data_IF_025292867457
#
_entry.id   IF_025292867457
#
_cell.length_a   1.000
_cell.length_b   1.000
_cell.length_c   1.000
_cell.angle_alpha   90.00
_cell.angle_beta   90.00
_cell.angle_gamma   90.00
#
_symmetry.space_group_name_H-M   'P 1'
#
loop_
_entity.id
_entity.type
_entity.pdbx_description
1 polymer ?
#
# COMPACT_ATOMS: atom_id res chain seq x y z
N UNK A 1 -6.77 17.46 0.79
CA UNK A 1 -6.95 16.56 -0.54
C UNK A 1 -6.22 15.42 -1.56
N UNK A 2 -7.06 14.03 -1.31
CA UNK A 2 -6.56 12.94 -1.48
C UNK A 2 -5.87 13.02 -3.00
N UNK A 3 -4.90 12.35 -3.24
CA UNK A 3 -4.20 11.89 -4.75
C UNK A 3 -5.62 11.40 -5.46
N UNK A 4 -6.21 10.81 -5.22
CA UNK A 4 -7.76 10.25 -5.66
C UNK A 4 -8.53 11.50 -6.08
N UNK A 5 -8.74 12.16 -4.92
CA UNK A 5 -9.74 13.46 -5.31
C UNK A 5 -9.26 14.51 -5.93
N UNK A 6 -7.79 15.03 -5.82
CA UNK A 6 -7.14 15.63 -7.16
C UNK A 6 -7.55 15.45 -7.91
N UNK A 7 -6.89 13.50 -8.20
CA UNK A 7 -7.28 13.40 -9.74
C UNK A 7 -8.56 13.01 -10.46
N UNK A 8 -9.46 12.74 -9.39
CA UNK A 8 -11.00 13.23 -9.91
C UNK A 8 -11.13 14.58 -9.94
N UNK A 9 -10.71 15.59 -9.96
CA UNK A 9 -11.48 16.50 -9.48
C UNK A 9 -10.97 17.24 -10.82
N UNK A 10 -9.39 16.72 -11.15
CA UNK A 10 -8.61 17.56 -12.57
C UNK A 10 -9.33 16.35 -13.70
N UNK A 11 -10.05 14.97 -13.55
CA UNK A 11 -10.36 14.08 -14.57
C UNK A 11 -12.46 14.67 -15.13
N UNK A 12 -12.50 15.14 -14.08
CA UNK A 12 -14.36 15.19 -14.43
C UNK A 12 -14.47 16.98 -13.68
N UNK A 13 -13.60 17.67 -13.38
CA UNK A 13 -13.99 19.27 -13.67
C UNK A 13 -12.23 19.86 -13.40
N UNK A 14 -12.24 19.82 -14.83
CA UNK A 14 -10.52 20.39 -14.86
C UNK A 14 -10.62 22.10 -14.77
N UNK A 15 -10.02 22.28 -14.16
CA UNK A 15 -9.61 23.98 -14.34
C UNK A 15 -9.39 24.50 -15.61
N UNK A 16 -9.14 26.00 -16.15
CA UNK A 16 -9.08 26.14 -17.50
C UNK A 16 -7.82 25.76 -18.15
N UNK A 17 -7.04 25.95 -17.09
CA UNK A 17 -5.39 25.90 -16.61
C UNK A 17 -4.69 24.70 -17.21
N UNK A 18 -5.56 23.63 -16.83
CA UNK A 18 -5.45 22.12 -17.04
C UNK A 18 -4.68 21.47 -18.43
N UNK A 19 -3.10 21.49 -18.30
CA UNK A 19 -3.00 21.17 -19.29
C UNK A 19 -3.72 19.02 -19.90
N UNK A 20 -3.88 19.03 -21.43
CA UNK A 20 -4.73 17.76 -22.05
C UNK A 20 -3.91 16.87 -21.51
N UNK A 21 -2.72 16.96 -21.09
CA UNK A 21 -1.61 15.61 -20.65
C UNK A 21 -2.47 15.11 -19.09
N UNK A 22 -2.23 16.09 -18.12
CA UNK A 22 -2.84 16.11 -17.18
C UNK A 22 -3.92 15.61 -17.04
N UNK A 23 -5.23 16.07 -17.71
CA UNK A 23 -6.41 15.62 -17.97
C UNK A 23 -6.20 13.96 -18.34
N UNK A 24 -5.84 13.67 -19.15
CA UNK A 24 -5.56 12.16 -19.24
C UNK A 24 -5.04 11.43 -18.36
N UNK A 25 -4.06 11.56 -17.57
CA UNK A 25 -3.17 10.90 -16.62
C UNK A 25 -4.46 10.62 -15.32
N UNK A 26 -5.02 11.55 -15.09
CA UNK A 26 -5.99 11.87 -14.20
C UNK A 26 -6.82 10.91 -14.69
N UNK A 27 -7.28 10.65 -15.70
CA UNK A 27 -8.66 9.67 -16.27
C UNK A 27 -7.97 8.58 -15.86
N UNK A 28 -7.14 8.33 -16.59
CA UNK A 28 -6.46 6.97 -16.67
C UNK A 28 -5.75 6.41 -14.98
N UNK A 29 -5.78 7.10 -14.15
CA UNK A 29 -5.29 7.00 -12.84
C UNK A 29 -6.85 6.39 -12.39
N UNK A 30 -8.18 7.24 -12.51
CA UNK A 30 -9.37 7.28 -12.11
C UNK A 30 -10.15 5.70 -12.45
N UNK A 31 -9.43 5.26 -13.94
CA UNK A 31 -10.38 4.48 -14.21
C UNK A 31 -9.66 3.31 -14.31
N UNK A 32 -7.85 3.29 -13.79
CA UNK A 32 -7.52 2.38 -13.39
C UNK A 32 -7.56 1.71 -11.72
N UNK A 33 -7.95 2.72 -11.02
CA UNK A 33 -8.46 2.69 -10.12
C UNK A 33 -9.72 1.72 -9.92
N UNK A 34 -11.07 2.08 -10.63
CA UNK A 34 -11.96 1.63 -10.64
C UNK A 34 -11.77 0.10 -11.53
N UNK A 35 -11.02 -0.18 -11.74
CA UNK A 35 -10.70 -1.47 -13.20
C UNK A 35 -10.50 -2.40 -11.70
N UNK A 36 -9.51 -1.77 -11.17
CA UNK A 36 -8.85 -2.35 -9.96
C UNK A 36 -10.05 -2.82 -8.83
N UNK A 37 -10.50 -1.81 -8.74
CA UNK A 37 -12.06 -2.38 -7.42
C UNK A 37 -12.85 -3.10 -8.34
N UNK A 38 -13.17 -2.81 -9.36
CA UNK A 38 -14.15 -3.93 -9.91
C UNK A 38 -13.35 -5.58 -10.37
N UNK A 39 -12.15 -5.54 -10.49
CA UNK A 39 -11.59 -6.85 -10.16
C UNK A 39 -11.75 -7.18 -9.02
N UNK A 40 -11.69 -6.27 -7.89
CA UNK A 40 -10.96 -6.98 -6.55
C UNK A 40 -12.84 -7.06 -6.09
N UNK A 41 -14.01 -6.88 -6.29
CA UNK A 41 -15.33 -7.32 -6.10
C UNK A 41 -16.15 -8.54 -7.08
N UNK A 42 -16.29 -9.54 -5.81
CA UNK A 42 -17.43 -10.52 -6.57
C UNK A 42 -18.75 -9.70 -6.72
N UNK A 43 -19.05 -9.39 -8.17
CA UNK A 43 -20.18 -8.69 -8.70
C UNK A 43 -21.33 -8.83 -8.38
N UNK A 44 -22.08 -8.97 -6.64
CA UNK A 44 -23.26 -9.14 -6.44
C UNK A 44 -23.99 -7.57 -5.96
N UNK A 45 -23.37 -6.79 -5.77
CA UNK A 45 -24.30 -6.08 -4.94
C UNK A 45 -23.79 -4.45 -5.21
N UNK A 46 -22.86 -3.96 -6.21
CA UNK A 46 -22.76 -2.85 -6.74
C UNK A 46 -24.15 -2.44 -7.37
N UNK A 47 -25.11 -1.45 -7.04
CA UNK A 47 -25.75 -0.69 -7.78
C UNK A 47 -25.22 -0.02 -9.52
N UNK A 48 -24.07 0.09 -9.69
CA UNK A 48 -23.65 0.81 -10.25
C UNK A 48 -22.84 -0.13 -11.14
N UNK A 49 -22.48 -0.86 -12.04
CA UNK A 49 -22.05 -1.91 -12.82
C UNK A 49 -20.99 -0.63 -13.99
N UNK A 50 -19.47 -0.68 -13.12
CA UNK A 50 -18.82 -0.09 -13.68
C UNK A 50 -18.18 -1.52 -14.65
N UNK A 51 -17.68 -1.02 -15.78
CA UNK A 51 -17.19 -2.31 -16.65
C UNK A 51 -15.65 -1.92 -16.47
N UNK A 52 -14.87 -2.95 -16.04
CA UNK A 52 -13.86 -2.84 -15.11
C UNK A 52 -13.26 -3.02 -16.67
N UNK A 53 -13.36 -3.68 -17.84
CA UNK A 53 -12.60 -4.01 -18.62
C UNK A 53 -12.56 -3.00 -19.74
N UNK A 54 -13.60 -2.42 -19.35
CA UNK A 54 -13.87 -1.01 -20.21
C UNK A 54 -12.76 -0.21 -19.89
N UNK A 55 -13.18 0.40 -18.94
CA UNK A 55 -11.96 1.11 -17.83
C UNK A 55 -10.88 0.57 -17.96
N UNK A 56 -10.24 -0.18 -17.89
CA UNK A 56 -8.83 -1.04 -18.27
C UNK A 56 -8.10 -0.70 -19.68
N UNK A 57 -9.05 -0.67 -20.82
CA UNK A 57 -8.96 -0.45 -22.01
C UNK A 57 -9.16 1.16 -22.26
N UNK A 58 -9.60 1.60 -21.74
CA UNK A 58 -9.78 3.47 -21.44
C UNK A 58 -8.09 3.74 -21.27
N UNK A 59 -8.17 3.22 -20.13
CA UNK A 59 -7.06 3.39 -19.06
C UNK A 59 -5.76 3.18 -19.91
N UNK A 60 -5.14 1.76 -20.75
CA UNK A 60 -4.35 1.46 -21.71
C UNK A 60 -4.42 2.73 -22.88
N UNK A 61 -5.71 2.87 -23.65
CA UNK A 61 -5.42 3.68 -24.52
C UNK A 61 -5.17 5.17 -24.30
N UNK A 62 -5.68 5.52 -22.59
CA UNK A 62 -5.06 6.70 -22.18
C UNK A 62 -3.92 6.74 -21.85
N UNK A 63 -3.09 5.97 -21.87
CA UNK A 63 -1.85 5.85 -21.45
C UNK A 63 -0.67 5.44 -22.48
N UNK A 64 -1.56 4.89 -23.49
CA UNK A 64 -0.74 4.77 -24.85
C UNK A 64 -1.13 6.23 -25.80
N UNK A 65 -1.49 6.91 -25.43
CA UNK A 65 -1.34 8.39 -26.20
C UNK A 65 -0.51 9.21 -25.57
N UNK A 66 -0.31 8.56 -24.15
CA UNK A 66 0.88 9.22 -23.74
C UNK A 66 2.48 8.71 -23.11
N UNK A 67 2.10 8.04 -23.85
CA UNK A 67 3.47 6.23 -24.25
C UNK A 67 3.92 6.17 -25.84
N UNK A 68 5.26 6.66 -26.73
CA UNK A 68 4.50 5.53 -27.59
C UNK A 68 5.24 4.52 -27.75
N UNK A 69 4.26 3.33 -28.47
CA UNK A 69 4.11 1.98 -28.65
C UNK A 69 5.58 1.43 -29.11
N UNK A 70 6.30 2.15 -29.70
CA UNK A 70 7.84 1.52 -30.40
C UNK A 70 8.52 1.12 -29.44
N UNK A 71 8.53 1.19 -28.12
CA UNK A 71 9.12 0.52 -27.02
C UNK A 71 8.07 -0.22 -26.25
N UNK A 72 8.32 -1.66 -26.24
CA UNK A 72 7.27 -2.16 -25.58
C UNK A 72 7.39 -2.59 -23.94
N UNK A 73 6.41 -2.62 -23.05
CA UNK A 73 5.86 -1.98 -21.95
C UNK A 73 7.02 -3.37 -20.75
N UNK A 74 7.31 -4.72 -21.57
CA UNK A 74 8.42 -5.55 -20.77
C UNK A 74 9.98 -5.19 -20.77
N UNK A 75 10.70 -4.21 -22.05
CA UNK A 75 11.84 -3.84 -22.11
C UNK A 75 11.47 -2.57 -21.42
N UNK A 76 10.92 -1.36 -20.95
CA UNK A 76 10.48 -0.18 -20.35
C UNK A 76 10.72 -0.08 -18.78
N UNK A 77 10.24 -1.23 -18.37
CA UNK A 77 10.01 -1.66 -16.47
C UNK A 77 11.67 -1.48 -16.18
N UNK A 78 12.96 -1.60 -16.98
CA UNK A 78 13.87 -1.90 -16.50
C UNK A 78 14.88 -0.35 -16.77
N UNK A 79 14.76 0.03 -17.92
CA UNK A 79 15.12 1.76 -18.08
C UNK A 79 14.32 2.84 -17.28
N UNK A 80 13.03 2.72 -16.59
CA UNK A 80 12.36 3.46 -15.97
C UNK A 80 12.51 3.21 -14.42
N UNK A 81 13.11 2.28 -14.58
CA UNK A 81 13.80 1.46 -13.07
C UNK A 81 14.91 2.20 -13.06
N UNK A 82 16.19 2.83 -14.02
CA UNK A 82 17.26 2.98 -13.08
C UNK A 82 17.60 4.23 -12.46
N UNK A 83 17.58 3.85 -10.96
CA UNK A 83 18.61 2.54 -10.14
C UNK A 83 19.54 2.72 -10.98
N UNK A 84 20.89 3.35 -10.16
CA UNK A 84 22.18 3.47 -10.49
C UNK A 84 22.19 4.79 -11.12
N UNK A 85 22.90 5.92 -11.15
CA UNK A 85 24.09 6.61 -10.03
C UNK A 85 24.14 7.67 -9.66
N UNK A 86 24.81 8.04 -8.46
CA UNK A 86 24.60 9.76 -8.00
C UNK A 86 25.32 10.36 -9.29
N UNK A 87 24.83 11.68 -9.84
CA UNK A 87 25.82 12.39 -10.79
C UNK A 87 27.32 12.82 -10.61
N UNK A 88 28.29 12.07 -11.41
CA UNK A 88 29.28 12.64 -11.47
C UNK A 88 29.38 13.62 -12.92
N UNK A 89 28.97 14.60 -12.24
CA UNK A 89 29.35 15.93 -13.69
C UNK A 89 30.45 15.30 -14.17
N UNK A 90 30.15 15.80 -16.21
CA UNK A 90 30.45 17.10 -16.41
C UNK A 90 29.41 17.38 -17.38
N UNK A 91 29.20 18.87 -17.54
CA UNK A 91 28.50 19.50 -18.41
C UNK A 91 27.48 19.46 -19.41
N UNK A 92 26.72 19.56 -19.25
CA UNK A 92 25.64 20.55 -20.87
C UNK A 92 24.74 19.25 -21.36
N UNK A 93 23.85 18.89 -20.79
CA UNK A 93 22.78 18.26 -21.56
C UNK A 93 21.50 18.96 -20.89
N UNK A 94 20.72 19.82 -21.35
CA UNK A 94 19.22 19.95 -20.89
C UNK A 94 18.35 19.10 -20.72
N UNK A 95 18.05 17.74 -20.03
CA UNK A 95 16.98 16.77 -20.41
C UNK A 95 15.69 17.38 -19.95
N UNK A 96 14.61 16.93 -20.94
CA UNK A 96 13.29 17.82 -21.14
C UNK A 96 12.50 17.34 -19.64
N UNK A 97 12.29 18.36 -19.06
CA UNK A 97 11.40 18.35 -17.86
C UNK A 97 10.08 17.32 -17.63
N UNK A 98 9.79 16.49 -19.20
CA UNK A 98 8.42 16.38 -19.20
C UNK A 98 8.50 14.66 -19.02
N UNK A 99 9.85 13.77 -19.43
CA UNK A 99 9.96 12.68 -18.93
C UNK A 99 9.82 12.51 -17.36
N UNK A 100 10.62 13.19 -17.01
CA UNK A 100 10.84 12.98 -15.60
C UNK A 100 9.36 13.22 -14.80
N UNK A 101 8.36 14.09 -14.71
CA UNK A 101 7.08 13.91 -14.47
C UNK A 101 5.99 12.98 -14.82
N UNK A 102 6.51 12.65 -16.35
CA UNK A 102 5.47 11.13 -16.01
C UNK A 102 6.15 10.07 -15.46
N UNK A 103 7.16 9.80 -15.13
CA UNK A 103 7.99 8.65 -14.31
C UNK A 103 7.59 8.77 -13.15
N UNK A 104 7.38 9.93 -12.25
CA UNK A 104 7.58 10.22 -10.99
C UNK A 104 6.06 10.24 -10.61
N UNK A 105 4.33 10.35 -11.48
CA UNK A 105 3.31 9.92 -11.47
C UNK A 105 3.25 8.62 -11.80
N UNK A 106 4.19 7.69 -12.70
CA UNK A 106 3.72 6.48 -12.62
C UNK A 106 4.28 5.65 -11.60
N UNK A 107 5.47 6.01 -11.45
CA UNK A 107 5.69 4.91 -9.67
C UNK A 107 4.60 5.78 -8.56
N UNK A 108 4.20 6.61 -8.37
CA UNK A 108 3.30 7.34 -7.69
C UNK A 108 1.95 6.03 -7.40
N UNK A 109 1.28 5.96 -8.79
CA UNK A 109 0.31 4.92 -8.90
C UNK A 109 0.40 3.61 -8.76
N UNK A 110 1.68 3.43 -9.09
CA UNK A 110 1.71 1.98 -9.19
C UNK A 110 2.17 1.75 -8.05
N UNK A 111 2.56 2.35 -6.46
CA UNK A 111 2.79 2.30 -5.10
C UNK A 111 1.54 2.33 -4.44
N UNK A 112 0.45 3.26 -5.30
CA UNK A 112 -0.89 3.35 -4.33
C UNK A 112 -1.61 1.99 -4.80
N UNK A 113 -1.69 1.13 -6.04
CA UNK A 113 -1.74 0.04 -6.30
C UNK A 113 -1.55 -1.21 -5.42
N UNK A 114 -0.17 -0.77 -5.42
CA UNK A 114 0.37 -1.83 -5.19
C UNK A 114 0.11 -1.89 -3.07
N UNK A 115 -0.16 -1.00 -2.55
CA UNK A 115 -0.86 -0.86 -1.29
C UNK A 115 -2.25 -1.18 -1.13
N UNK A 116 -3.00 -0.64 -1.98
CA UNK A 116 -4.41 -1.38 -1.92
C UNK A 116 -4.64 -2.80 -2.66
N UNK A 117 -3.57 -3.39 -2.98
CA UNK A 117 -3.98 -4.92 -3.76
C UNK A 117 -3.49 -5.68 -2.36
N UNK A 118 -3.24 -5.15 -1.58
CA UNK A 118 -2.66 -5.69 -0.50
C UNK A 118 -3.82 -5.54 0.97
N UNK A 119 -4.42 -4.68 0.74
CA UNK A 119 -5.80 -4.24 1.91
C UNK A 119 -6.85 -4.78 1.09
N UNK A 120 -7.11 -5.07 -0.31
CA UNK A 120 -7.97 -5.62 -0.42
C UNK A 120 -8.36 -7.16 -0.30
N UNK A 121 -6.38 -7.88 -0.90
CA UNK A 121 -6.47 -9.11 -0.96
C UNK A 121 -6.75 -9.41 0.69
N UNK A 122 -6.91 -8.78 1.24
CA UNK A 122 -6.80 -9.52 3.21
C UNK A 122 -8.29 -9.61 3.39
N UNK A 123 -8.87 -8.24 3.12
CA UNK A 123 -10.64 -7.60 3.17
C UNK A 123 -11.50 -8.99 2.32
N UNK A 124 -11.22 -9.29 0.82
CA UNK A 124 -11.78 -9.89 0.23
C UNK A 124 -11.66 -11.40 0.48
N UNK A 125 -10.02 -11.48 0.58
CA UNK A 125 -9.97 -13.16 0.64
C UNK A 125 -9.34 -13.66 -0.69
N UNK A 126 -9.10 -12.50 -1.84
CA UNK A 126 -8.47 -13.17 -3.07
C UNK A 126 -7.16 -12.39 -2.69
N UNK A 127 -6.42 -13.73 -3.56
CA UNK A 127 -4.67 -13.71 -3.81
C UNK A 127 -4.52 -12.24 -4.02
N UNK A 128 -3.36 -11.88 -3.79
CA UNK A 128 -2.35 -10.59 -3.99
C UNK A 128 -1.58 -10.78 -5.50
N UNK A 129 -2.01 -9.41 -5.98
CA UNK A 129 -1.55 -9.77 -7.36
C UNK A 129 -0.28 -9.40 -7.38
N UNK A 130 0.05 -7.99 -6.90
CA UNK A 130 1.35 -7.08 -7.31
C UNK A 130 2.26 -7.69 -6.07
N UNK A 131 3.02 -8.88 -6.24
CA UNK A 131 3.79 -9.60 -5.25
C UNK A 131 5.13 -8.30 -5.35
N UNK A 132 5.70 -8.14 -3.95
CA UNK A 132 6.96 -7.40 -3.90
C UNK A 132 8.08 -8.12 -4.82
N UNK A 133 8.16 -9.29 -4.38
CA UNK A 133 9.03 -10.38 -4.63
C UNK A 133 9.52 -10.23 -6.31
N UNK A 134 8.41 -9.63 -7.36
CA UNK A 134 8.35 -9.06 -9.05
C UNK A 134 9.14 -7.51 -9.08
N UNK A 135 9.63 -7.20 -8.08
CA UNK A 135 10.27 -5.85 -8.19
C UNK A 135 11.63 -6.10 -7.42
N UNK A 136 12.01 -7.44 -7.43
CA UNK A 136 13.30 -8.00 -6.92
C UNK A 136 14.23 -8.59 -8.14
N UNK A 137 15.08 -7.76 -8.42
CA UNK A 137 15.99 -8.58 -9.47
C UNK A 137 16.78 -10.01 -9.46
N UNK A 138 16.74 -10.84 -10.07
CA UNK A 138 17.29 -12.28 -9.78
C UNK A 138 18.80 -12.07 -9.44
N UNK A 139 19.55 -10.93 -9.52
CA UNK A 139 21.03 -10.75 -9.76
C UNK A 139 21.55 -9.85 -8.14
N UNK A 140 20.18 -9.47 -7.52
CA UNK A 140 20.03 -8.66 -6.47
C UNK A 140 21.44 -9.47 -5.43
N UNK A 141 22.39 -8.61 -5.18
CA UNK A 141 23.56 -9.23 -4.86
C UNK A 141 23.25 -10.23 -3.43
N UNK A 142 23.81 -10.98 -2.43
CA UNK A 142 23.82 -11.53 -1.49
C UNK A 142 23.86 -10.51 0.03
N UNK A 143 24.63 -9.92 -0.63
CA UNK A 143 24.95 -8.64 0.40
C UNK A 143 23.87 -7.89 1.06
N UNK A 144 23.02 -7.53 0.02
CA UNK A 144 21.72 -6.45 0.35
C UNK A 144 20.58 -7.10 0.80
N UNK A 145 19.96 -6.59 1.73
CA UNK A 145 19.15 -7.33 2.40
C UNK A 145 17.44 -7.06 1.15
N UNK A 146 16.41 -8.05 0.84
CA UNK A 146 15.92 -7.64 -0.03
C UNK A 146 14.76 -6.34 0.24
N UNK A 147 14.54 -6.14 1.79
CA UNK A 147 13.66 -4.80 2.39
C UNK A 147 14.75 -3.82 2.12
N UNK A 148 15.98 -3.66 2.46
CA UNK A 148 16.94 -2.73 1.92
C UNK A 148 16.47 -1.70 0.72
N UNK A 149 17.04 -3.24 -0.48
CA UNK A 149 16.39 -2.98 -1.91
C UNK A 149 15.39 -1.74 -1.93
N UNK A 150 14.17 -2.68 -1.56
CA UNK A 150 12.74 -2.61 -1.74
C UNK A 150 12.55 -0.98 -1.32
N UNK A 151 12.88 -0.91 -0.30
CA UNK A 151 12.89 0.65 0.58
C UNK A 151 13.09 1.88 -0.17
N UNK A 152 14.27 1.58 -1.60
CA UNK A 152 14.99 2.39 -2.01
C UNK A 152 14.24 2.86 -3.28
N UNK A 153 13.05 2.13 -3.97
CA UNK A 153 12.40 2.04 -4.65
C UNK A 153 11.00 2.99 -4.02
N UNK A 154 11.08 3.20 -2.71
CA UNK A 154 9.82 4.53 -2.50
C UNK A 154 9.93 5.54 -3.22
N UNK A 155 9.10 6.63 -3.03
CA UNK A 155 9.25 7.81 -3.82
C UNK A 155 10.01 8.40 -2.57
N UNK A 156 10.89 9.35 -3.55
CA UNK A 156 11.46 10.23 -2.71
C UNK A 156 11.57 11.08 -1.52
N UNK A 157 11.57 10.75 -0.49
CA UNK A 157 11.40 11.70 0.53
C UNK A 157 12.03 13.58 0.52
N UNK A 158 10.93 14.12 0.65
CA UNK A 158 11.29 15.99 0.69
C UNK A 158 11.36 16.18 2.03
N UNK A 159 12.54 16.39 2.50
CA UNK A 159 12.40 16.50 3.99
C UNK A 159 11.75 17.87 4.87
N UNK A 160 11.10 18.62 3.71
CA UNK A 160 10.74 19.60 3.83
C UNK A 160 8.83 19.69 3.96
N UNK A 161 8.66 18.04 3.52
CA UNK A 161 7.17 18.14 3.01
C UNK A 161 6.60 16.48 4.21
N UNK A 162 6.39 16.84 5.48
CA UNK A 162 5.71 16.14 6.83
C UNK A 162 4.82 15.56 5.51
N UNK A 163 3.80 15.12 4.79
CA UNK A 163 3.37 14.36 3.96
C UNK A 163 3.84 13.61 3.08
N UNK A 164 5.07 13.74 2.65
CA UNK A 164 5.82 12.54 1.91
C UNK A 164 6.67 11.62 2.95
N UNK A 165 6.33 12.04 4.57
CA UNK A 165 7.23 10.83 5.26
C UNK A 165 5.83 9.57 5.67
N UNK A 166 4.99 10.99 6.32
CA UNK A 166 3.77 9.89 6.17
C UNK A 166 3.44 8.61 5.43
N UNK A 167 3.13 8.89 4.06
CA UNK A 167 3.32 8.40 2.38
C UNK A 167 4.20 7.21 2.92
N UNK A 168 5.07 7.71 2.91
CA UNK A 168 6.88 6.24 3.02
C UNK A 168 6.33 5.40 4.16
N UNK A 169 5.61 6.16 5.29
CA UNK A 169 5.59 4.90 6.39
C UNK A 169 4.33 3.70 6.26
N UNK A 170 3.27 4.49 5.28
CA UNK A 170 1.98 3.70 4.94
C UNK A 170 2.89 2.53 3.52
N UNK A 171 3.95 2.61 2.76
CA UNK A 171 4.29 1.72 1.38
C UNK A 171 5.31 0.76 2.15
N UNK A 172 5.51 1.17 3.02
CA UNK A 172 6.67 0.31 3.89
C UNK A 172 5.83 -0.63 4.21
N UNK A 173 4.90 -0.06 5.43
CA UNK A 173 3.86 -1.22 5.91
C UNK A 173 3.60 -2.19 4.64
N UNK A 174 2.87 -1.30 3.87
CA UNK A 174 2.59 -2.59 2.27
C UNK A 174 3.56 -3.40 1.93
N UNK A 175 5.03 -3.12 2.30
CA UNK A 175 6.00 -4.00 1.83
C UNK A 175 6.05 -5.04 2.71
N UNK A 176 5.34 -4.82 4.14
CA UNK A 176 5.38 -5.83 5.22
C UNK A 176 4.35 -6.90 5.02
N UNK A 177 2.84 -6.53 5.15
CA UNK A 177 1.68 -6.94 4.31
C UNK A 177 2.15 -7.79 3.24
N UNK A 178 2.69 -7.44 2.09
CA UNK A 178 3.23 -8.70 0.91
C UNK A 178 3.44 -9.36 1.72
N UNK A 179 4.76 -9.62 2.44
CA UNK A 179 5.37 -10.68 3.17
C UNK A 179 4.43 -11.46 3.97
N UNK A 180 3.14 -10.71 4.71
CA UNK A 180 2.34 -11.54 6.01
C UNK A 180 1.64 -12.29 4.69
N UNK A 181 1.61 -11.70 3.84
CA UNK A 181 0.60 -12.68 2.75
C UNK A 181 1.44 -13.56 2.23
N UNK A 182 2.54 -13.73 1.84
CA UNK A 182 3.51 -14.36 0.93
C UNK A 182 3.67 -15.98 2.76
N UNK A 183 3.95 -15.26 3.46
CA UNK A 183 4.53 -15.85 4.75
C UNK A 183 3.36 -16.81 5.47
N UNK A 184 2.04 -15.92 5.55
CA UNK A 184 1.49 -17.03 6.41
C UNK A 184 0.08 -17.17 5.39
N UNK A 185 -0.07 -16.48 4.26
CA UNK A 185 -1.55 -16.62 3.99
C UNK A 185 -1.73 -17.38 2.36
N UNK A 186 -0.68 -17.27 1.27
CA UNK A 186 -0.18 -17.96 0.30
C UNK A 186 -0.88 -19.30 0.60
N UNK A 187 -1.31 -20.02 -0.48
CA UNK A 187 -1.58 -21.21 -0.40
C UNK A 187 -0.62 -22.21 -0.37
N UNK A 188 0.47 -22.09 -0.68
CA UNK A 188 1.34 -23.12 -0.45
C UNK A 188 1.81 -23.02 1.52
N UNK A 189 1.93 -21.58 2.12
CA UNK A 189 2.08 -21.56 3.13
C UNK A 189 0.59 -21.79 4.05
N UNK A 190 -0.36 -21.96 3.77
CA UNK A 190 -0.96 -22.65 4.67
C UNK A 190 -0.74 -24.39 4.66
N UNK A 191 0.45 -24.51 4.22
CA UNK A 191 0.50 -26.00 4.80
C UNK A 191 1.74 -26.30 5.84
N UNK A 192 2.53 -25.01 5.89
CA UNK A 192 3.44 -25.36 7.14
C UNK A 192 3.02 -25.97 8.22
N UNK A 193 4.17 -26.67 9.00
CA UNK A 193 3.74 -26.91 10.65
C UNK A 193 3.61 -25.66 11.49
N UNK A 194 2.93 -25.90 12.30
CA UNK A 194 2.80 -24.95 13.09
C UNK A 194 3.75 -23.91 14.22
N UNK A 195 4.76 -24.99 14.24
CA UNK A 195 5.92 -24.36 14.68
C UNK A 195 6.82 -23.33 13.97
N UNK A 196 6.84 -24.01 12.59
CA UNK A 196 7.21 -22.56 11.45
C UNK A 196 6.18 -21.28 11.28
N UNK A 197 5.07 -21.62 11.40
CA UNK A 197 4.03 -20.52 11.54
C UNK A 197 4.00 -19.69 12.53
N UNK A 198 4.59 -20.44 14.01
CA UNK A 198 4.91 -19.69 15.30
C UNK A 198 6.30 -18.90 15.02
N UNK A 199 7.13 -19.15 14.41
CA UNK A 199 8.02 -18.79 14.33
C UNK A 199 7.88 -17.62 13.42
N UNK A 200 7.51 -17.53 11.98
CA UNK A 200 7.27 -16.70 10.90
C UNK A 200 6.15 -15.61 11.90
N UNK A 201 5.10 -15.89 12.54
CA UNK A 201 4.09 -14.68 13.29
C UNK A 201 5.55 -13.90 14.34
N UNK A 202 6.32 -14.64 14.94
CA UNK A 202 7.30 -13.56 15.27
C UNK A 202 8.16 -13.11 14.70
N UNK A 203 8.75 -13.57 13.63
CA UNK A 203 9.64 -12.29 12.82
C UNK A 203 8.68 -11.32 12.12
N UNK A 204 7.34 -11.43 11.50
CA UNK A 204 6.87 -10.75 11.16
C UNK A 204 6.25 -9.47 12.01
N UNK A 205 6.01 -9.93 13.51
CA UNK A 205 5.71 -9.08 14.81
C UNK A 205 7.09 -8.42 14.88
N UNK A 206 8.13 -8.60 15.09
CA UNK A 206 9.93 -7.73 14.83
C UNK A 206 9.94 -6.70 13.76
N UNK A 207 9.28 -7.08 12.75
CA UNK A 207 9.68 -6.24 11.49
C UNK A 207 8.12 -5.35 11.33
N UNK A 208 7.36 -5.63 12.10
CA UNK A 208 6.31 -4.79 12.15
C UNK A 208 6.78 -3.35 13.33
N UNK A 209 7.35 -4.34 14.28
CA UNK A 209 7.73 -3.62 15.83
C UNK A 209 8.96 -2.02 15.14
N UNK A 210 9.39 -3.00 14.30
CA UNK A 210 11.08 -2.32 13.64
C UNK A 210 10.34 -1.24 13.19
N UNK A 211 9.77 -1.25 11.85
CA UNK A 211 8.68 -0.29 11.37
C UNK A 211 7.81 0.91 11.94
N UNK A 212 7.15 0.13 13.01
CA UNK A 212 6.81 1.22 14.10
C UNK A 212 7.29 2.34 14.90
N UNK A 213 8.63 1.78 15.16
CA UNK A 213 9.92 2.31 15.71
C UNK A 213 9.99 3.58 14.86
N UNK A 214 10.64 2.97 13.63
CA UNK A 214 10.26 4.10 12.40
C UNK A 214 10.03 5.19 12.33
N UNK A 215 8.72 4.97 12.61
CA UNK A 215 7.79 6.52 13.19
C UNK A 215 8.22 7.72 14.08
N UNK A 216 8.15 8.63 14.05
CA UNK A 216 8.19 9.96 14.88
C UNK A 216 7.52 9.59 16.02
N UNK A 217 7.81 9.72 16.98
CA UNK A 217 6.91 9.47 18.23
C UNK A 217 5.33 10.49 18.19
N UNK A 218 5.06 11.17 17.38
CA UNK A 218 4.12 12.29 17.25
C UNK A 218 2.89 11.56 16.32
N UNK A 219 3.56 10.68 15.69
CA UNK A 219 2.77 10.09 14.61
C UNK A 219 2.48 8.33 14.35
N UNK A 220 3.35 8.31 15.61
CA UNK A 220 3.38 6.67 16.06
C UNK A 220 2.60 5.86 16.62
N UNK A 221 1.58 4.38 15.51
CA UNK A 221 0.94 3.90 16.11
C UNK A 221 1.34 3.14 17.54
N UNK A 222 -0.04 3.32 18.39
CA UNK A 222 -0.25 2.74 19.94
C UNK A 222 -1.03 1.59 19.70
N UNK A 223 -0.51 0.33 20.74
CA UNK A 223 -1.51 -0.81 20.59
C UNK A 223 -3.08 0.00 21.88
N UNK A 224 -2.55 0.94 22.71
CA UNK A 224 -3.83 1.84 23.42
C UNK A 224 -4.30 2.59 22.86
N UNK A 225 -5.48 3.01 22.77
CA UNK A 225 -5.57 4.71 22.57
C UNK A 225 -5.53 5.13 23.84
N UNK A 226 -5.44 5.09 24.94
CA UNK A 226 -4.79 5.92 26.20
C UNK A 226 -3.38 6.25 25.54
N UNK A 227 -2.83 5.85 25.15
CA UNK A 227 -1.39 6.40 24.77
C UNK A 227 -1.10 7.14 23.45
N UNK A 228 -2.58 7.00 22.66
CA UNK A 228 -2.29 8.38 21.07
C UNK A 228 -2.25 9.48 21.40
N UNK A 229 -1.81 10.21 20.43
CA UNK A 229 -1.03 11.57 20.62
C UNK A 229 -2.97 12.36 20.14
N UNK A 230 -3.10 13.51 21.04
CA UNK A 230 -4.53 13.71 20.72
C UNK A 230 -4.89 14.50 19.84
N UNK A 231 -3.70 14.57 18.41
CA UNK A 231 -3.98 15.30 17.33
C UNK A 231 -4.91 13.54 16.65
N UNK A 232 -4.18 13.07 16.45
CA UNK A 232 -4.66 11.43 16.14
C UNK A 232 -6.46 11.53 15.55
N UNK A 233 -6.85 11.64 16.03
CA UNK A 233 -8.95 11.69 16.45
C UNK A 233 -9.46 12.84 15.43
N UNK A 234 -8.52 13.28 14.55
CA UNK A 234 -8.82 14.58 14.38
C UNK A 234 -8.07 14.80 12.89
N UNK A 235 -6.92 13.83 12.73
CA UNK A 235 -5.67 14.04 11.64
C UNK A 235 -6.17 12.58 10.64
N UNK A 236 -6.73 12.63 9.68
CA UNK A 236 -6.85 11.71 8.75
C UNK A 236 -5.51 10.41 8.42
N UNK A 237 -4.56 11.02 7.99
CA UNK A 237 -3.76 10.26 7.88
C UNK A 237 -3.09 10.01 9.42
N UNK A 238 -3.12 10.42 10.55
CA UNK A 238 -2.48 9.93 12.28
C UNK A 238 -4.29 8.68 12.10
N UNK A 239 -4.98 8.73 11.79
CA UNK A 239 -6.06 8.03 11.80
C UNK A 239 -5.73 6.72 10.86
N UNK A 240 -5.17 7.06 9.37
CA UNK A 240 -5.14 5.50 8.85
C UNK A 240 -3.81 4.53 9.10
N UNK A 241 -2.52 5.46 9.77
CA UNK A 241 -1.53 4.50 9.96
C UNK A 241 -2.23 3.64 11.04
N UNK A 242 -3.13 4.26 12.06
CA UNK A 242 -3.34 3.00 13.39
C UNK A 242 -4.21 2.23 12.84
N UNK A 243 -5.10 2.70 11.76
CA UNK A 243 -5.90 1.54 11.92
C UNK A 243 -5.15 0.64 10.70
N UNK A 244 -4.41 1.08 10.49
CA UNK A 244 -3.55 0.08 9.37
C UNK A 244 -2.36 -0.62 10.29
N UNK A 245 -2.07 -0.54 10.81
CA UNK A 245 -0.95 -0.79 12.30
C UNK A 245 -1.92 -2.26 13.03
N UNK A 246 -2.76 -1.62 12.99
CA UNK A 246 -4.36 -2.70 13.82
C UNK A 246 -4.51 -3.80 13.23
N UNK A 247 -4.48 -3.59 11.77
CA UNK A 247 -5.05 -4.14 10.92
C UNK A 247 -3.67 -5.67 10.87
N UNK A 248 -2.98 -4.90 10.14
CA UNK A 248 -1.63 -5.22 10.31
C UNK A 248 -1.18 -6.74 11.32
N UNK A 249 -1.37 -5.75 12.62
CA UNK A 249 -1.14 -6.64 13.36
C UNK A 249 -2.13 -7.56 13.88
N UNK A 250 -3.72 -7.62 13.64
CA UNK A 250 -4.51 -8.91 13.65
C UNK A 250 -4.37 -9.64 12.26
N UNK A 251 -3.93 -8.98 11.69
CA UNK A 251 -3.52 -10.27 10.34
C UNK A 251 -2.55 -11.33 10.84
N UNK A 252 -1.50 -10.71 11.18
CA UNK A 252 0.35 -11.32 12.00
C UNK A 252 -0.75 -12.34 12.42
N UNK A 253 -1.60 -11.60 13.69
CA UNK A 253 -1.95 -13.16 15.12
C UNK A 253 -3.04 -14.12 14.61
N UNK A 254 -3.66 -13.65 13.73
CA UNK A 254 -4.78 -14.46 13.69
C UNK A 254 -4.53 -15.41 12.83
N UNK A 255 -3.41 -15.56 12.12
CA UNK A 255 -2.75 -17.20 10.89
C UNK A 255 -2.49 -18.26 12.10
N UNK A 256 -2.69 -18.10 13.67
CA UNK A 256 -2.23 -18.91 15.03
C UNK A 256 -3.79 -19.74 14.95
N UNK A 257 -4.70 -18.98 14.35
CA UNK A 257 -6.39 -19.87 14.56
C UNK A 257 -6.36 -21.02 13.52
N UNK A 258 -5.59 -21.19 12.58
CA UNK A 258 -5.17 -22.79 12.08
C UNK A 258 -4.41 -23.93 12.56
N UNK A 259 -3.41 -23.47 13.80
CA UNK A 259 -2.81 -24.19 14.52
C UNK A 259 -3.26 -24.57 15.62
N UNK A 260 -2.90 -25.77 15.80
CA UNK A 260 -3.49 -26.98 16.92
C UNK A 260 -2.93 -27.35 18.08
N UNK A 261 -3.13 -26.73 18.84
CA UNK A 261 -3.52 -27.17 20.22
C UNK A 261 -2.94 -28.11 20.83
N UNK A 262 -1.24 -27.89 21.38
CA UNK A 262 -0.23 -28.64 22.14
C UNK A 262 0.44 -28.35 23.00
N UNK A 263 -0.21 -28.98 24.26
CA UNK A 263 0.63 -28.99 25.53
C UNK A 263 1.21 -27.63 25.73
N UNK A 264 2.45 -27.08 25.81
CA UNK A 264 2.76 -25.67 26.39
C UNK A 264 2.54 -24.25 25.10
N UNK A 265 2.19 -24.86 23.98
CA UNK A 265 2.24 -23.69 22.94
C UNK A 265 0.14 -23.72 23.32
N UNK A 266 -0.33 -24.31 23.71
CA UNK A 266 -1.74 -23.48 23.85
C UNK A 266 -1.74 -22.11 24.31
N UNK A 267 -0.93 -21.88 25.09
CA UNK A 267 -0.85 -20.38 25.83
C UNK A 267 0.10 -19.55 24.84
N UNK A 268 1.00 -19.86 24.08
CA UNK A 268 1.59 -18.82 22.98
C UNK A 268 0.33 -18.69 21.86
N UNK A 269 -0.09 -19.60 21.70
CA UNK A 269 -1.39 -19.58 20.94
C UNK A 269 -2.81 -18.59 21.26
N UNK A 270 -2.90 -18.84 22.68
CA UNK A 270 -4.07 -17.63 23.28
C UNK A 270 -3.20 -16.51 23.19
N UNK A 271 -2.26 -16.33 23.76
CA UNK A 271 -1.73 -14.75 23.99
C UNK A 271 -1.52 -14.31 21.88
N UNK A 272 -1.13 -15.02 21.58
CA UNK A 272 -1.51 -14.15 19.91
C UNK A 272 -2.69 -14.01 19.65
N UNK A 273 -3.61 -14.77 19.92
CA UNK A 273 -5.33 -14.80 19.52
C UNK A 273 -5.81 -13.37 20.10
N UNK A 274 -5.24 -13.52 21.49
CA UNK A 274 -6.01 -12.19 21.98
C UNK A 274 -4.91 -10.90 21.33
N UNK A 275 -4.10 -10.81 21.25
CA UNK A 275 -3.26 -9.52 20.53
C UNK A 275 -4.08 -9.33 18.83
N UNK A 276 -4.06 -10.45 18.69
CA UNK A 276 -5.36 -10.06 17.36
C UNK A 276 -6.63 -9.53 17.64
N UNK A 277 -7.41 -10.15 18.61
CA UNK A 277 -8.29 -9.43 19.39
C UNK A 277 -8.44 -8.19 19.62
N UNK A 278 -7.20 -7.83 20.58
CA UNK A 278 -7.06 -6.79 21.12
C UNK A 278 -6.66 -4.95 20.03
N UNK A 279 -6.06 -5.62 18.73
CA UNK A 279 -5.99 -5.09 17.79
C UNK A 279 -7.42 -4.44 16.87
N UNK A 280 -8.21 -5.63 16.69
CA UNK A 280 -9.91 -5.50 16.63
C UNK A 280 -10.54 -4.32 17.24
N UNK A 281 -10.02 -4.81 18.82
CA UNK A 281 -10.68 -3.43 19.61
C UNK A 281 -10.21 -2.32 19.15
N UNK A 282 -9.24 -2.07 19.47
CA UNK A 282 -8.24 -1.15 19.08
C UNK A 282 -8.24 -0.01 18.10
N UNK A 283 -8.96 -0.59 16.87
CA UNK A 283 -9.69 -0.19 15.79
C UNK A 283 -10.98 0.78 16.31
N UNK A 284 -11.45 -0.58 16.64
CA UNK A 284 -12.97 0.27 16.94
C UNK A 284 -12.94 1.26 17.90
N UNK A 285 -12.12 1.15 18.64
CA UNK A 285 -11.58 2.36 19.80
C UNK A 285 -11.73 4.05 19.29
N UNK A 286 -10.39 3.73 18.12
CA UNK A 286 -9.92 4.73 17.32
C UNK A 286 -11.15 5.56 16.80
N UNK A 287 -12.18 4.54 15.82
CA UNK A 287 -12.97 4.66 15.09
C UNK A 287 -14.14 5.60 15.70
N UNK A 288 -14.37 5.11 17.10
CA UNK A 288 -15.31 5.92 17.98
C UNK A 288 -14.78 7.14 18.38
N UNK A 289 -13.51 7.03 18.95
CA UNK A 289 -13.22 8.30 19.45
C UNK A 289 -12.78 9.14 18.34
N UNK A 290 -13.00 8.93 16.73
CA UNK A 290 -12.47 9.90 16.06
C UNK A 290 -13.84 11.15 15.75
N UNK A 291 -13.45 11.99 15.68
CA UNK A 291 -14.05 13.45 15.87
C UNK A 291 -14.85 13.68 14.38
N UNK A 292 -14.68 13.17 12.99
CA UNK A 292 -15.38 13.10 11.33
C UNK A 292 -16.19 12.44 11.60
N UNK A 293 -17.02 13.58 10.90
CA UNK A 293 -18.44 12.74 10.28
C UNK A 293 -17.92 12.30 9.26
N UNK A 294 -18.16 10.68 8.94
CA UNK A 294 -17.40 10.20 7.93
C UNK A 294 -19.11 10.55 6.83
N UNK A 295 -17.87 11.51 5.85
CA UNK A 295 -18.72 11.75 4.42
C UNK A 295 -18.49 10.69 3.79
N UNK A 296 -19.57 10.18 2.41
CA UNK A 296 -19.44 9.64 2.01
C UNK A 296 -18.04 9.11 1.16
N UNK A 297 -17.49 9.81 0.58
CA UNK A 297 -16.22 9.88 0.60
C UNK A 297 -14.86 9.34 1.86
N UNK A 298 -14.94 10.07 2.85
CA UNK A 298 -13.76 9.61 3.95
C UNK A 298 -14.39 8.16 4.56
N UNK A 299 -15.47 7.53 4.45
CA UNK A 299 -15.98 6.38 4.39
C UNK A 299 -14.95 5.44 3.37
N UNK A 300 -15.47 5.75 1.88
CA UNK A 300 -14.77 5.27 0.92
C UNK A 300 -13.05 4.72 1.23
N UNK A 301 -12.69 6.11 1.61
CA UNK A 301 -11.45 6.08 1.84
C UNK A 301 -10.56 5.55 3.04
N UNK A 302 -11.12 5.68 4.31
CA UNK A 302 -10.79 4.47 5.14
C UNK A 302 -11.22 3.11 4.97
N UNK A 303 -12.70 2.58 4.04
CA UNK A 303 -13.27 1.30 3.72
C UNK A 303 -11.76 0.85 2.94
N UNK A 304 -11.19 1.36 2.49
CA UNK A 304 -10.11 1.34 1.39
C UNK A 304 -8.66 1.06 1.15
N UNK A 305 -8.21 2.17 2.70
CA UNK A 305 -6.90 2.49 3.17
C UNK A 305 -8.04 2.11 4.32
N UNK A 306 -7.50 0.91 5.24
CA UNK A 306 -8.10 1.00 6.52
C UNK A 306 -7.09 1.51 7.60
#
# INVERSE_FOLDING_TARGET
>A
MSLLEESVKTAYSPSSDESPQALSIAKAFVLSFVTFCSAADRREHMSYPVDGERCAFEAESMLSTVYDPAHGLANDLSPAMRLSEPPSTPEGTVTPCCTSYKESTFRTLYWHSFMLDKELAFRTGTPVLMLAESLIPASLNATESPNKYLSKLLPTHDPQNHRSETSISHLKLSLIMSRVYLELYEPQSLKKPDTETLRTIRALDDELEEWRLSIPRACRPTLHISDLPTQSTTDVELLLINLRYHHSLGCIHQAVSRCQPCGPMTEALRSSLNLSVRASVSSLEILRATRFTLSRELFWYVTLNP
#
